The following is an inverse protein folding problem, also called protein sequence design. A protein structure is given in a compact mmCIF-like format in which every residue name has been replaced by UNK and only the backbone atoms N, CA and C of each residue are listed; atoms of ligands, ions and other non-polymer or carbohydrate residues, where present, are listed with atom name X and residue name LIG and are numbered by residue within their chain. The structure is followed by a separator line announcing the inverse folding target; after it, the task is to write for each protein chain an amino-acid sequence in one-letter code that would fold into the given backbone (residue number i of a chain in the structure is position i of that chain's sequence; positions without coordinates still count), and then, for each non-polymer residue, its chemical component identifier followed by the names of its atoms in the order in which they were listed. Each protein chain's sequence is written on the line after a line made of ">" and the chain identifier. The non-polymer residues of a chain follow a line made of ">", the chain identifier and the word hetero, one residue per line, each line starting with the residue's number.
data_IF_238372288248
#
_entry.id   IF_238372288248
#
_cell.length_a   1.000
_cell.length_b   1.000
_cell.length_c   1.000
_cell.angle_alpha   90.00
_cell.angle_beta   90.00
_cell.angle_gamma   90.00
#
_symmetry.space_group_name_H-M   'P 1'
#
loop_
_entity.id
_entity.type
_entity.pdbx_description
1 polymer ?
#
# COMPACT_ATOMS: atom_id res chain seq x y z
N UNK A 1 -10.60 -9.08 10.16
CA UNK A 1 -8.97 -8.04 9.88
C UNK A 1 -8.64 -7.11 11.22
N UNK A 2 -9.83 -6.62 11.66
CA UNK A 2 -9.07 -5.66 12.66
C UNK A 2 -9.23 -6.85 13.97
N UNK A 3 -10.04 -7.66 14.55
CA UNK A 3 -10.16 -8.51 15.27
C UNK A 3 -8.86 -9.31 15.43
N UNK A 4 -8.35 -9.38 14.34
CA UNK A 4 -6.77 -10.76 13.86
C UNK A 4 -5.88 -10.00 14.27
N UNK A 5 -5.83 -8.08 14.32
CA UNK A 5 -4.64 -7.58 14.53
C UNK A 5 -4.38 -6.94 16.35
N UNK A 6 -5.82 -7.15 16.76
CA UNK A 6 -5.95 -7.46 18.11
C UNK A 6 -5.62 -8.73 18.81
N UNK A 7 -5.84 -9.77 18.13
CA UNK A 7 -5.47 -11.17 18.87
C UNK A 7 -3.84 -11.33 18.78
N UNK A 8 -3.12 -10.97 17.24
CA UNK A 8 -1.99 -11.39 17.37
C UNK A 8 -1.30 -10.34 17.76
N UNK A 9 -1.39 -9.27 18.20
CA UNK A 9 -0.83 -8.13 18.92
C UNK A 9 -0.27 -8.38 20.55
N UNK A 10 -1.03 -9.28 20.82
CA UNK A 10 -1.09 -10.21 22.08
C UNK A 10 0.27 -10.91 22.53
N UNK A 11 0.30 -11.35 21.25
CA UNK A 11 1.15 -12.73 20.97
C UNK A 11 3.07 -12.40 20.10
N UNK A 12 2.93 -11.33 19.35
CA UNK A 12 3.98 -11.20 18.18
C UNK A 12 4.61 -9.42 19.17
N UNK A 13 6.31 -9.34 18.66
CA UNK A 13 6.79 -7.97 18.78
C UNK A 13 6.82 -7.10 17.77
N UNK A 14 6.73 -7.55 16.52
CA UNK A 14 6.27 -7.09 14.79
C UNK A 14 4.77 -7.27 14.49
N UNK A 15 4.42 -6.83 14.14
CA UNK A 15 3.17 -7.10 12.53
C UNK A 15 3.43 -6.54 11.57
N UNK A 16 3.83 -7.44 10.47
CA UNK A 16 3.22 -6.82 8.82
C UNK A 16 2.02 -6.84 8.72
N UNK A 17 1.78 -6.11 7.84
CA UNK A 17 0.25 -5.83 7.31
C UNK A 17 0.20 -5.65 5.57
N UNK A 18 -0.79 -6.40 5.25
CA UNK A 18 -1.30 -5.72 4.10
C UNK A 18 -2.91 -5.73 3.84
N UNK A 19 -3.36 -4.72 4.13
CA UNK A 19 -4.82 -3.94 4.51
C UNK A 19 -5.66 -2.86 3.40
N UNK A 20 -6.26 -2.60 3.40
CA UNK A 20 -7.37 -1.70 3.26
C UNK A 20 -7.02 -0.42 3.89
N UNK A 21 -7.12 0.45 3.12
CA UNK A 21 -6.92 1.99 4.50
C UNK A 21 -8.33 2.07 5.20
N UNK A 22 -8.77 1.36 5.63
CA UNK A 22 -10.52 1.48 6.52
C UNK A 22 -10.42 1.96 7.81
N UNK A 23 -11.29 2.99 8.34
CA UNK A 23 -10.91 3.23 9.57
C UNK A 23 -10.97 2.41 10.70
N UNK A 24 -11.98 1.71 10.89
CA UNK A 24 -11.38 0.29 11.51
C UNK A 24 -10.02 -0.40 11.85
N UNK A 25 -9.16 -0.30 10.50
CA UNK A 25 -8.14 -0.84 10.67
C UNK A 25 -6.95 -0.25 11.17
N UNK A 26 -7.44 1.15 10.75
CA UNK A 26 -6.43 2.60 11.58
C UNK A 26 -6.90 2.30 13.05
N UNK A 27 -7.92 2.23 13.43
CA UNK A 27 -8.13 2.09 14.92
C UNK A 27 -7.09 1.41 15.37
N UNK A 28 -7.12 -0.09 14.84
CA UNK A 28 -6.50 -1.58 15.31
C UNK A 28 -5.28 -1.29 15.41
N UNK A 29 -4.96 -0.72 13.94
CA UNK A 29 -3.12 -0.57 13.99
C UNK A 29 -2.73 0.55 14.81
N UNK A 30 -3.31 1.41 15.05
CA UNK A 30 -2.96 2.72 16.22
C UNK A 30 -3.20 2.22 18.08
N UNK A 31 -3.97 0.81 18.10
CA UNK A 31 -4.17 0.46 19.25
C UNK A 31 -3.01 0.15 19.18
N UNK A 32 -2.71 -1.45 18.17
CA UNK A 32 -1.48 -2.16 18.32
C UNK A 32 0.03 -1.68 18.41
N UNK A 33 0.04 -0.70 18.08
CA UNK A 33 1.12 0.19 17.92
C UNK A 33 1.74 0.81 19.17
N UNK A 34 0.99 0.62 20.11
CA UNK A 34 1.63 0.75 21.40
C UNK A 34 3.33 0.47 21.82
N UNK A 35 3.95 0.65 22.74
CA UNK A 35 5.09 0.74 23.17
C UNK A 35 5.58 -0.95 23.33
N UNK A 36 4.42 -1.83 23.05
CA UNK A 36 4.89 -3.20 22.91
C UNK A 36 4.39 -3.90 21.79
N UNK A 37 4.25 -3.37 19.94
CA UNK A 37 4.30 -3.82 18.59
C UNK A 37 4.92 -2.98 18.08
N UNK A 38 5.63 -3.11 16.86
CA UNK A 38 6.19 -2.12 16.00
C UNK A 38 5.25 -2.63 14.44
N UNK A 39 4.46 -2.21 14.20
CA UNK A 39 3.70 -2.14 12.94
C UNK A 39 4.19 -1.93 11.31
N UNK A 40 4.67 -2.53 10.94
CA UNK A 40 4.81 -2.26 9.58
C UNK A 40 3.77 -2.35 8.47
N UNK A 41 3.88 -1.62 7.07
CA UNK A 41 2.89 -1.75 6.12
C UNK A 41 3.38 -2.32 5.09
N UNK A 42 2.68 -3.57 4.59
CA UNK A 42 3.57 -3.63 3.28
C UNK A 42 2.79 -3.58 1.92
N UNK A 43 3.17 -3.44 0.80
CA UNK A 43 2.50 -3.00 -0.49
C UNK A 43 1.58 -2.02 -0.80
N UNK A 44 1.20 -1.88 0.44
CA UNK A 44 0.49 -0.26 0.24
C UNK A 44 0.54 0.21 1.96
N UNK A 45 0.53 1.61 1.81
CA UNK A 45 0.63 2.34 2.74
C UNK A 45 -0.84 2.10 3.61
N UNK A 46 -0.75 2.69 4.82
CA UNK A 46 -1.65 3.34 5.90
C UNK A 46 -1.40 4.41 6.86
N UNK A 47 -3.05 5.63 6.35
CA UNK A 47 -2.67 6.38 6.77
C UNK A 47 -3.21 6.89 8.49
N UNK A 48 -1.98 6.51 9.27
CA UNK A 48 -1.97 5.45 10.72
C UNK A 48 -0.68 6.22 10.94
N UNK A 49 -0.03 7.18 11.70
CA UNK A 49 1.14 7.71 12.37
C UNK A 49 1.96 7.05 13.32
N UNK A 50 1.29 6.04 13.79
CA UNK A 50 1.81 5.01 14.96
C UNK A 50 2.43 3.83 14.23
N UNK A 51 1.60 3.25 13.14
CA UNK A 51 2.72 2.32 12.87
C UNK A 51 4.36 3.20 12.75
N UNK A 52 5.12 1.86 12.41
CA UNK A 52 6.73 2.28 12.73
C UNK A 52 7.26 1.91 11.03
N UNK A 53 6.73 1.88 9.88
CA UNK A 53 6.96 2.16 8.67
C UNK A 53 6.13 1.70 7.24
N UNK A 54 6.38 1.67 6.02
CA UNK A 54 6.07 1.22 5.09
C UNK A 54 7.39 0.44 4.32
N UNK A 55 6.93 -0.86 3.88
CA UNK A 55 8.19 -1.32 2.95
C UNK A 55 6.92 -1.77 1.39
N UNK A 56 7.26 -1.01 0.61
CA UNK A 56 7.08 -1.17 -1.42
C UNK A 56 7.76 -0.26 -1.92
N UNK A 57 6.85 -0.08 -2.99
CA UNK A 57 7.26 1.10 -3.77
C UNK A 57 6.92 2.20 -3.39
N UNK A 58 7.92 2.76 -4.20
CA UNK A 58 7.16 4.35 -4.23
C UNK A 58 6.88 4.81 -4.97
N UNK A 59 5.02 4.69 -4.42
CA UNK A 59 3.88 5.00 -5.60
C UNK A 59 3.60 6.33 -6.54
N UNK A 60 4.55 7.20 -6.26
CA UNK A 60 4.93 8.36 -7.17
C UNK A 60 5.34 8.11 -7.98
N UNK A 61 6.83 7.63 -8.16
CA UNK A 61 7.71 6.79 -9.11
C UNK A 61 7.50 6.19 -9.93
N UNK A 62 6.51 5.24 -9.38
CA UNK A 62 5.86 4.41 -9.70
C UNK A 62 4.61 4.87 -10.52
N UNK A 63 3.94 5.56 -10.49
CA UNK A 63 3.05 6.23 -11.44
C UNK A 63 3.43 7.17 -12.27
N UNK A 64 4.41 8.02 -11.71
CA UNK A 64 4.94 9.07 -13.12
C UNK A 64 5.85 8.10 -13.94
N UNK A 65 6.47 7.03 -13.91
CA UNK A 65 6.89 5.71 -14.71
C UNK A 65 6.36 5.20 -15.56
N UNK A 66 5.10 5.49 -15.28
CA UNK A 66 3.70 4.55 -15.58
C UNK A 66 3.06 5.66 -16.46
N UNK A 67 2.89 6.34 -16.51
CA UNK A 67 2.81 7.88 -16.90
C UNK A 67 3.75 7.90 -18.47
N UNK A 68 5.16 8.38 -17.81
CA UNK A 68 5.90 8.10 -19.01
C UNK A 68 5.76 7.02 -20.12
N UNK A 69 6.10 5.97 -20.16
CA UNK A 69 5.65 4.27 -20.53
C UNK A 69 4.51 4.87 -21.59
N UNK A 70 3.11 4.68 -20.90
CA UNK A 70 1.61 5.41 -21.60
C UNK A 70 2.03 6.47 -22.35
N UNK A 71 2.61 7.82 -22.15
CA UNK A 71 2.92 8.87 -23.53
C UNK A 71 3.90 8.47 -24.47
N UNK A 72 4.89 7.38 -24.10
CA UNK A 72 5.93 7.18 -25.04
C UNK A 72 5.15 6.07 -26.00
N UNK A 73 4.35 5.38 -25.38
CA UNK A 73 3.79 4.15 -26.55
C UNK A 73 2.45 4.29 -27.13
N UNK A 74 1.93 6.15 -26.82
CA UNK A 74 0.41 6.43 -26.97
C UNK A 74 0.19 6.75 -28.64
N UNK A 75 1.33 7.55 -29.26
CA UNK A 75 1.54 7.01 -30.38
C UNK A 75 1.26 5.44 -31.16
N UNK A 76 1.60 4.70 -30.77
CA UNK A 76 2.02 3.48 -31.15
C UNK A 76 0.25 2.73 -31.73
N UNK A 77 -0.69 3.03 -30.63
CA UNK A 77 -1.83 2.83 -30.72
C UNK A 77 -2.56 3.13 -31.69
N UNK A 78 -2.15 5.08 -32.18
CA UNK A 78 -3.42 5.64 -32.73
C UNK A 78 -2.87 4.73 -34.55
N UNK A 79 -1.84 4.43 -34.71
CA UNK A 79 -1.41 4.39 -35.99
C UNK A 79 -1.87 2.25 -36.44
N UNK A 80 -2.18 1.72 -34.92
CA UNK A 80 -2.82 0.65 -35.48
C UNK A 80 -4.04 0.52 -35.65
N UNK A 81 -4.81 1.60 -35.81
CA UNK A 81 -6.23 2.06 -36.38
C UNK A 81 -6.68 2.31 -37.85
N UNK A 82 -4.75 2.46 -38.25
CA UNK A 82 -4.93 3.18 -39.85
C UNK A 82 -4.46 1.92 -40.92
N UNK A 83 -3.95 0.84 -40.29
CA UNK A 83 -3.74 -0.30 -41.01
C UNK A 83 -4.32 -1.49 -41.51
N UNK A 84 -5.50 -1.14 -41.03
CA UNK A 84 -7.22 -2.09 -41.27
C UNK A 84 -8.16 -1.79 -41.99
N UNK A 85 -7.31 -0.59 -42.82
CA UNK A 85 -8.02 0.09 -43.91
C UNK A 85 -7.90 -0.28 -45.24
#
# INVERSE_FOLDING_TARGET
>A
MAQAIHRLSDEVEVLGLVALDHPLIRHAVARAAAPRVRVLTLLSDLSVPQRSGYIGLDNHKAGRTAAWLSSAYAGEWRNWHYHWR
#
